data_IF_249173435805
#
_entry.id   IF_249173435805
#
_cell.length_a   1.000
_cell.length_b   1.000
_cell.length_c   1.000
_cell.angle_alpha   90.00
_cell.angle_beta   90.00
_cell.angle_gamma   90.00
#
_symmetry.space_group_name_H-M   'P 1'
#
loop_
_entity.id
_entity.type
_entity.pdbx_description
1 polymer ?
#
# COMPACT_ATOMS: atom_id res chain seq x y z
N UNK A 1 -82.06 -6.50 27.49
CA UNK A 1 -81.10 -4.98 27.84
C UNK A 1 -79.80 -5.61 26.97
N UNK A 2 -79.33 -5.23 26.03
CA UNK A 2 -78.24 -5.34 24.94
C UNK A 2 -77.49 -4.45 24.92
N UNK A 3 -76.02 -3.80 25.63
CA UNK A 3 -75.72 -2.70 25.52
C UNK A 3 -74.20 -3.03 24.49
N UNK A 4 -74.54 -1.81 23.59
CA UNK A 4 -73.55 -1.53 22.78
C UNK A 4 -72.33 -0.75 22.82
N UNK A 5 -70.99 -1.39 23.11
CA UNK A 5 -69.92 -1.06 23.30
C UNK A 5 -69.15 -0.50 21.72
N UNK A 6 -69.19 0.71 21.80
CA UNK A 6 -68.30 1.03 20.55
C UNK A 6 -66.69 1.53 20.71
N UNK A 7 -65.46 0.51 20.10
CA UNK A 7 -64.59 0.60 20.19
C UNK A 7 -64.03 1.82 18.92
N UNK A 8 -63.26 2.82 19.91
CA UNK A 8 -62.92 3.93 18.71
C UNK A 8 -61.77 3.13 18.23
N UNK A 9 -61.22 3.77 16.68
CA UNK A 9 -60.25 2.62 16.58
C UNK A 9 -59.07 4.06 16.00
N UNK A 10 -58.34 4.37 16.99
CA UNK A 10 -57.59 5.51 17.05
C UNK A 10 -55.99 5.08 15.73
N UNK A 11 -55.87 5.00 14.20
CA UNK A 11 -54.55 4.82 13.72
C UNK A 11 -53.84 5.78 14.31
N UNK A 12 -52.28 4.99 14.71
CA UNK A 12 -51.45 5.47 14.92
C UNK A 12 -50.41 5.30 13.46
N UNK A 13 -50.28 6.28 12.80
CA UNK A 13 -49.60 6.65 11.03
C UNK A 13 -47.98 6.74 11.88
N UNK A 14 -47.05 5.74 12.28
CA UNK A 14 -45.94 5.82 13.04
C UNK A 14 -44.71 5.95 11.40
N UNK A 15 -45.00 7.55 11.34
CA UNK A 15 -44.05 8.21 9.85
C UNK A 15 -42.38 7.19 10.07
N UNK A 16 -42.09 5.93 9.32
CA UNK A 16 -40.76 6.05 9.31
C UNK A 16 -40.01 7.06 8.90
N UNK A 17 -39.97 7.61 9.66
CA UNK A 17 -38.08 8.74 8.18
C UNK A 17 -37.27 7.35 8.30
N UNK A 18 -37.12 7.15 6.91
CA UNK A 18 -35.78 7.33 6.39
C UNK A 18 -34.84 7.97 6.32
N UNK A 19 -33.72 7.91 7.25
CA UNK A 19 -32.74 8.57 7.18
C UNK A 19 -31.67 8.23 6.14
N UNK A 20 -32.02 8.92 5.15
CA UNK A 20 -30.98 8.86 3.97
C UNK A 20 -29.63 9.09 4.62
N UNK A 21 -28.95 8.48 4.66
CA UNK A 21 -27.37 8.71 5.06
C UNK A 21 -26.78 8.96 3.49
N UNK A 22 -26.74 9.93 3.16
CA UNK A 22 -25.80 10.20 1.80
C UNK A 22 -24.72 10.25 2.95
N UNK A 23 -24.04 9.41 2.45
CA UNK A 23 -22.22 8.75 2.39
C UNK A 23 -21.86 9.52 1.49
N UNK A 24 -21.89 10.54 1.67
CA UNK A 24 -20.67 11.80 0.86
C UNK A 24 -19.31 10.91 0.64
N UNK A 25 -19.22 10.41 -1.02
CA UNK A 25 -17.91 9.49 -1.01
C UNK A 25 -16.76 10.65 -0.69
N UNK A 26 -16.01 10.11 0.01
CA UNK A 26 -14.83 10.78 0.30
C UNK A 26 -13.58 10.67 -0.65
N UNK A 27 -13.41 12.06 -0.93
CA UNK A 27 -12.58 12.05 -2.42
C UNK A 27 -11.43 11.34 -2.18
N UNK A 28 -10.71 10.95 -3.05
CA UNK A 28 -8.80 10.80 -2.87
C UNK A 28 -8.47 11.94 -3.13
N UNK A 29 -7.89 13.07 -2.33
CA UNK A 29 -7.19 14.06 -2.34
C UNK A 29 -6.00 13.91 -2.91
N UNK A 30 -4.78 14.88 -3.84
CA UNK A 30 -3.45 14.75 -4.26
C UNK A 30 -2.72 14.99 -3.02
N UNK A 31 -1.94 14.42 -2.76
CA UNK A 31 -0.79 14.78 -1.04
C UNK A 31 -0.36 16.21 -0.99
N UNK A 32 -0.18 16.73 -2.09
CA UNK A 32 0.74 18.36 -2.22
C UNK A 32 -0.26 19.30 -2.77
N UNK A 33 0.16 20.75 -2.71
CA UNK A 33 -1.08 21.90 -3.41
C UNK A 33 -0.82 21.99 -4.97
N UNK A 34 0.23 21.38 -5.61
CA UNK A 34 0.23 20.80 -6.96
C UNK A 34 -0.66 20.32 -7.68
N UNK A 35 -1.98 21.12 -8.21
CA UNK A 35 -2.96 20.62 -8.89
C UNK A 35 -2.50 20.45 -10.19
N UNK A 36 -1.37 19.71 -10.56
CA UNK A 36 -1.20 19.66 -11.99
C UNK A 36 -1.88 18.53 -12.73
N UNK A 37 -1.62 17.08 -11.81
CA UNK A 37 -2.39 15.78 -12.11
C UNK A 37 -4.16 16.05 -12.24
N UNK A 38 -4.45 16.74 -11.60
CA UNK A 38 -6.13 17.09 -11.14
C UNK A 38 -6.50 17.86 -12.48
N UNK A 39 -5.71 18.51 -13.17
CA UNK A 39 -6.10 19.32 -14.21
C UNK A 39 -5.31 18.78 -15.50
N UNK A 40 -5.27 17.95 -15.33
CA UNK A 40 -4.58 16.59 -16.26
C UNK A 40 -3.67 17.49 -16.99
N UNK A 41 -2.69 18.07 -16.67
CA UNK A 41 -1.25 18.31 -17.14
C UNK A 41 -0.26 17.18 -17.44
N UNK A 42 0.76 17.18 -18.02
CA UNK A 42 1.37 16.11 -18.34
C UNK A 42 2.37 15.97 -16.90
N UNK A 43 3.28 14.74 -17.10
CA UNK A 43 3.93 14.24 -16.04
C UNK A 43 4.92 15.34 -15.48
N UNK A 44 5.92 15.80 -16.64
CA UNK A 44 7.08 16.69 -16.09
C UNK A 44 6.21 17.82 -15.26
N UNK A 45 4.98 18.40 -15.34
CA UNK A 45 3.64 19.19 -14.37
C UNK A 45 4.01 18.64 -12.60
N UNK A 46 4.49 17.58 -12.54
CA UNK A 46 4.78 17.37 -11.17
C UNK A 46 5.30 16.25 -10.31
N UNK A 47 5.91 15.47 -11.58
CA UNK A 47 6.97 14.61 -11.03
C UNK A 47 8.48 14.87 -10.64
N UNK A 48 8.92 14.75 -10.01
CA UNK A 48 10.53 15.18 -9.71
C UNK A 48 11.39 13.93 -10.40
N UNK A 49 11.93 14.00 -11.44
CA UNK A 49 13.33 13.16 -11.45
C UNK A 49 14.37 13.42 -11.33
N UNK A 50 15.00 12.19 -10.60
CA UNK A 50 16.34 11.67 -10.08
C UNK A 50 17.44 12.66 -10.87
N UNK A 51 18.54 12.14 -10.05
CA UNK A 51 19.93 12.93 -10.69
C UNK A 51 19.74 12.55 -11.61
N UNK A 52 19.50 11.65 -12.79
CA UNK A 52 19.52 11.58 -14.07
C UNK A 52 18.87 11.92 -15.02
N UNK A 53 17.95 12.98 -14.72
CA UNK A 53 17.07 14.06 -15.39
C UNK A 53 15.99 13.16 -16.48
N UNK A 54 15.96 12.06 -16.26
CA UNK A 54 14.95 11.45 -17.22
C UNK A 54 13.75 11.24 -15.61
N UNK A 55 12.52 11.55 -16.64
CA UNK A 55 11.18 12.17 -16.54
C UNK A 55 10.60 10.81 -15.31
N UNK A 56 11.05 9.39 -16.37
CA UNK A 56 10.31 8.13 -15.60
C UNK A 56 10.83 7.67 -14.49
N UNK A 57 12.38 8.29 -14.02
CA UNK A 57 12.87 7.60 -12.54
C UNK A 57 12.26 8.37 -11.48
N UNK A 58 11.03 9.17 -11.40
CA UNK A 58 10.37 9.78 -10.39
C UNK A 58 9.61 8.81 -10.13
N UNK A 59 8.61 8.08 -11.52
CA UNK A 59 7.76 6.96 -11.01
C UNK A 59 7.68 5.85 -10.83
N UNK A 60 6.38 5.45 -10.22
CA UNK A 60 6.61 3.91 -9.75
C UNK A 60 7.50 2.98 -10.65
N UNK A 61 8.09 1.66 -10.03
CA UNK A 61 8.84 0.65 -10.91
C UNK A 61 10.04 0.50 -11.30
N UNK A 62 10.19 -0.56 -11.90
CA UNK A 62 12.12 -0.38 -12.48
C UNK A 62 12.16 0.78 -13.37
N UNK A 63 12.57 1.87 -12.73
CA UNK A 63 12.79 2.89 -13.45
C UNK A 63 14.07 3.72 -13.23
N UNK A 64 14.51 3.30 -11.92
CA UNK A 64 15.91 3.85 -11.66
C UNK A 64 17.06 2.76 -12.54
N UNK A 65 17.89 3.57 -12.55
CA UNK A 65 19.65 2.80 -13.03
C UNK A 65 19.31 2.24 -14.35
N UNK A 66 18.76 2.54 -15.23
CA UNK A 66 18.25 1.92 -16.52
C UNK A 66 17.23 0.91 -16.36
N UNK A 67 16.51 0.99 -15.40
CA UNK A 67 15.56 0.13 -15.16
C UNK A 67 15.74 -0.99 -13.96
N UNK A 68 16.80 -1.30 -13.75
CA UNK A 68 17.82 -1.74 -12.58
C UNK A 68 17.01 -2.01 -11.21
N UNK A 69 16.74 -0.79 -11.22
CA UNK A 69 16.16 -0.22 -9.32
C UNK A 69 14.96 -0.24 -9.59
N UNK A 70 14.26 -0.56 -8.49
CA UNK A 70 12.69 -0.74 -8.53
C UNK A 70 12.74 0.79 -8.00
N UNK A 71 11.69 1.84 -7.79
CA UNK A 71 10.96 2.90 -6.88
C UNK A 71 9.48 2.35 -6.29
N UNK A 72 9.37 2.28 -5.15
CA UNK A 72 8.70 2.20 -4.33
C UNK A 72 6.95 3.06 -4.34
N UNK A 73 7.44 3.93 -4.94
CA UNK A 73 6.29 5.32 -5.04
C UNK A 73 6.41 6.44 -5.92
N UNK A 74 6.00 7.48 -5.95
CA UNK A 74 5.95 8.70 -6.77
C UNK A 74 6.74 9.94 -6.11
N UNK A 75 7.72 10.80 -6.96
CA UNK A 75 9.22 11.91 -6.65
C UNK A 75 7.91 12.92 -7.15
N UNK A 76 7.75 13.64 -6.14
CA UNK A 76 6.37 14.95 -6.52
C UNK A 76 7.56 16.52 -5.87
N UNK A 77 7.13 17.31 -6.97
CA UNK A 77 8.45 18.33 -6.81
C UNK A 77 7.33 19.34 -6.22
N UNK A 78 8.27 20.44 -5.37
CA UNK A 78 7.44 22.08 -4.76
C UNK A 78 7.07 22.49 -5.83
N UNK A 79 6.11 23.28 -5.69
CA UNK A 79 5.81 24.88 -6.26
C UNK A 79 6.04 25.73 -5.52
N UNK A 80 6.32 25.60 -4.24
CA UNK A 80 6.62 26.67 -3.33
C UNK A 80 7.91 26.82 -2.81
N UNK A 81 8.73 27.78 -2.44
CA UNK A 81 10.54 27.50 -2.09
C UNK A 81 10.53 28.96 -0.84
N UNK A 82 11.04 28.47 -0.22
CA UNK A 82 10.95 29.70 0.67
C UNK A 82 12.62 30.64 -0.13
N UNK A 83 13.36 32.29 0.57
CA UNK A 83 13.96 32.49 -0.11
C UNK A 83 15.59 31.88 -0.13
N UNK A 84 15.63 30.93 0.43
CA UNK A 84 16.95 30.35 0.70
C UNK A 84 16.78 28.63 -0.10
N UNK A 85 15.62 28.96 -1.08
CA UNK A 85 15.40 27.65 -2.20
C UNK A 85 14.66 26.47 -1.23
N UNK A 86 14.37 26.49 -0.05
CA UNK A 86 13.85 25.37 0.39
C UNK A 86 12.20 24.58 0.20
N UNK A 87 12.22 23.81 -0.13
CA UNK A 87 10.64 23.15 -0.75
C UNK A 87 9.69 23.80 0.80
N UNK A 88 8.26 24.52 0.54
CA UNK A 88 7.88 25.18 1.09
C UNK A 88 6.49 24.57 0.80
N UNK A 89 6.26 23.30 0.37
CA UNK A 89 5.06 22.80 0.23
C UNK A 89 4.76 22.15 1.58
N UNK A 90 3.20 22.54 2.01
CA UNK A 90 2.52 21.53 2.94
C UNK A 90 2.03 20.48 1.94
N UNK A 91 2.14 19.22 2.84
CA UNK A 91 1.72 17.73 2.88
C UNK A 91 0.51 17.49 3.26
N UNK A 92 -0.51 16.31 2.66
CA UNK A 92 -1.95 16.41 3.06
C UNK A 92 -1.74 14.72 2.95
N UNK A 93 -3.05 14.71 4.32
CA UNK A 93 -2.88 12.98 4.37
C UNK A 93 -4.28 13.25 3.00
N UNK A 94 -4.21 11.95 2.08
CA UNK A 94 -5.03 11.54 0.95
C UNK A 94 -6.17 11.17 1.42
N UNK A 95 -6.67 10.67 2.24
CA UNK A 95 -8.17 10.02 2.50
C UNK A 95 -8.16 10.23 3.86
N UNK A 96 -8.87 10.26 5.18
CA UNK A 96 -9.20 10.16 5.94
C UNK A 96 -8.58 8.87 6.59
N UNK A 97 -8.02 8.66 7.79
CA UNK A 97 -6.96 7.34 8.66
C UNK A 97 -6.44 7.96 9.85
N UNK A 98 -5.92 6.88 10.21
CA UNK A 98 -5.10 6.91 11.71
C UNK A 98 -3.74 7.00 11.06
N UNK A 99 -2.52 7.84 12.00
CA UNK A 99 -1.39 7.93 11.90
C UNK A 99 -0.94 6.79 12.57
N UNK A 100 -0.03 5.53 11.76
CA UNK A 100 0.42 4.81 12.40
C UNK A 100 2.36 4.56 12.57
N UNK A 101 2.66 5.51 11.81
CA UNK A 101 3.82 5.42 12.17
C UNK A 101 4.43 7.44 11.85
N UNK A 102 5.17 8.01 12.82
CA UNK A 102 5.74 9.03 12.87
C UNK A 102 7.57 9.19 12.67
N UNK A 103 8.61 9.66 11.86
CA UNK A 103 9.59 9.53 12.16
C UNK A 103 10.34 10.82 11.91
N UNK A 104 10.67 11.58 13.21
CA UNK A 104 10.93 12.79 13.54
C UNK A 104 12.40 12.91 12.67
N UNK A 105 13.23 12.01 12.92
CA UNK A 105 14.68 12.12 12.84
C UNK A 105 15.13 11.68 11.74
N UNK A 106 15.86 12.86 10.90
CA UNK A 106 16.19 12.55 9.22
C UNK A 106 17.57 11.28 9.04
N UNK A 107 17.99 11.32 9.91
CA UNK A 107 19.17 10.46 9.72
C UNK A 107 18.77 8.71 10.19
N UNK A 108 17.68 8.57 10.16
CA UNK A 108 17.24 6.98 11.08
C UNK A 108 16.99 6.18 9.23
N UNK A 109 16.46 6.89 8.08
CA UNK A 109 16.44 5.87 7.40
C UNK A 109 16.64 6.80 6.14
N UNK A 110 17.30 6.01 4.85
CA UNK A 110 16.95 7.01 3.42
C UNK A 110 15.75 7.42 3.25
N UNK A 111 14.59 7.11 3.57
CA UNK A 111 13.14 8.19 3.74
C UNK A 111 13.67 9.33 4.77
N UNK A 112 14.35 9.56 5.82
CA UNK A 112 14.97 10.75 6.12
C UNK A 112 13.61 10.91 6.81
N UNK A 113 12.71 12.29 7.37
CA UNK A 113 11.87 12.27 7.87
C UNK A 113 10.53 11.52 6.76
N UNK A 114 9.18 10.97 8.31
CA UNK A 114 8.24 10.43 7.25
C UNK A 114 7.52 9.58 8.33
N UNK A 115 6.13 10.16 7.58
CA UNK A 115 4.97 9.79 8.14
C UNK A 115 4.22 8.79 7.40
N UNK A 116 3.26 7.61 8.18
CA UNK A 116 2.50 6.97 7.53
C UNK A 116 0.88 6.62 7.90
N UNK A 117 0.18 6.83 7.07
CA UNK A 117 -1.40 6.90 7.73
C UNK A 117 -2.04 5.23 6.91
N UNK A 118 -2.77 4.54 7.76
CA UNK A 118 -3.66 4.03 7.45
C UNK A 118 -4.87 3.96 7.54
N UNK A 119 -5.07 4.20 6.50
CA UNK A 119 -6.90 4.14 5.66
C UNK A 119 -7.57 2.84 5.79
N UNK A 120 -8.58 2.37 7.14
CA UNK A 120 -9.12 1.48 7.63
C UNK A 120 -10.85 1.60 7.02
N UNK A 121 -10.80 2.65 6.67
CA UNK A 121 -12.40 3.14 6.30
C UNK A 121 -12.31 2.21 4.88
N UNK A 122 -11.37 2.43 4.27
CA UNK A 122 -11.12 1.61 2.56
C UNK A 122 -10.69 0.07 2.75
N UNK A 123 -11.48 -0.53 1.78
CA UNK A 123 -11.83 -1.88 1.30
C UNK A 123 -10.70 -2.30 -0.05
N UNK A 124 -9.83 -3.00 -0.02
CA UNK A 124 -9.23 -3.59 1.63
C UNK A 124 -8.40 -2.31 2.23
N UNK A 125 -8.31 -2.39 3.74
CA UNK A 125 -7.44 -1.11 4.12
C UNK A 125 -6.23 -1.09 3.47
N UNK A 126 -5.50 -0.21 3.55
CA UNK A 126 -4.22 0.23 3.13
C UNK A 126 -3.35 1.60 3.83
N UNK A 127 -2.29 1.67 2.91
CA UNK A 127 -0.99 2.32 3.69
C UNK A 127 -1.08 4.05 2.67
N UNK A 128 -0.73 4.73 3.29
CA UNK A 128 0.07 5.71 2.51
C UNK A 128 1.70 6.40 3.12
N UNK A 129 2.30 6.73 2.57
CA UNK A 129 3.91 7.12 3.44
C UNK A 129 4.30 8.22 2.40
N UNK A 130 4.95 9.65 3.64
CA UNK A 130 4.90 10.52 2.85
C UNK A 130 6.47 10.34 3.56
N UNK A 131 7.27 10.58 2.95
CA UNK A 131 9.05 11.21 2.76
C UNK A 131 9.50 12.15 2.73
N UNK A 132 10.77 12.84 3.02
CA UNK A 132 11.75 13.47 2.68
C UNK A 132 11.17 14.73 3.52
N UNK A 133 10.31 14.60 4.43
CA UNK A 133 9.27 16.10 5.24
C UNK A 133 10.61 16.41 5.28
N UNK A 134 10.54 17.98 5.57
CA UNK A 134 11.67 19.29 6.36
C UNK A 134 11.12 19.16 7.79
N UNK A 135 9.67 18.85 7.97
CA UNK A 135 9.37 19.08 9.23
C UNK A 135 8.18 18.15 9.53
N UNK A 136 7.94 16.93 10.51
CA UNK A 136 6.39 16.95 10.14
C UNK A 136 5.54 17.72 11.28
N UNK A 137 4.06 17.78 11.04
CA UNK A 137 3.06 18.56 11.53
C UNK A 137 3.41 18.19 13.01
N UNK A 138 3.11 19.69 14.11
CA UNK A 138 3.03 19.69 15.15
C UNK A 138 1.76 19.15 16.15
N UNK A 139 1.95 18.69 16.56
CA UNK A 139 0.65 17.35 17.48
C UNK A 139 0.99 16.11 16.80
N UNK A 140 1.20 15.95 15.59
CA UNK A 140 1.07 14.90 14.81
C UNK A 140 1.31 13.54 15.51
N UNK A 141 1.01 12.43 15.78
CA UNK A 141 1.44 11.52 16.68
C UNK A 141 0.10 10.05 16.41
N UNK A 142 1.74 9.07 16.71
CA UNK A 142 0.54 7.64 15.96
C UNK A 142 -0.16 7.58 17.06
N UNK A 143 -1.50 7.07 16.49
CA UNK A 143 -2.83 6.52 17.28
C UNK A 143 -3.88 7.89 16.77
N UNK A 144 -3.32 9.08 16.02
CA UNK A 144 -3.98 10.09 15.95
C UNK A 144 -4.53 10.00 14.31
N UNK A 145 -6.17 10.05 14.10
CA UNK A 145 -7.15 10.38 13.45
C UNK A 145 -6.96 11.70 12.49
N UNK A 146 -6.77 11.70 11.01
CA UNK A 146 -6.43 12.70 10.17
C UNK A 146 -7.59 12.24 9.30
N UNK A 147 -7.89 13.20 8.64
CA UNK A 147 -8.96 13.83 7.47
C UNK A 147 -8.47 13.88 6.38
N UNK A 148 -8.91 13.87 5.54
CA UNK A 148 -8.81 14.15 3.90
C UNK A 148 -7.84 15.28 3.94
N UNK A 149 -6.75 15.86 3.87
CA UNK A 149 -6.64 17.58 3.46
C UNK A 149 -5.98 17.43 4.69
N UNK A 150 -5.89 17.06 5.72
CA UNK A 150 -5.00 16.79 7.19
C UNK A 150 -3.72 17.59 6.94
N UNK A 151 -3.16 18.47 7.27
CA UNK A 151 -1.37 19.12 7.35
C UNK A 151 -0.91 17.56 7.97
N UNK A 152 -0.06 16.90 7.01
CA UNK A 152 1.25 16.13 7.77
C UNK A 152 2.53 16.36 8.03
N UNK A 153 2.92 17.60 7.30
CA UNK A 153 4.01 18.37 7.44
C UNK A 153 4.80 19.21 6.79
N UNK A 154 6.12 19.34 6.39
CA UNK A 154 6.69 20.41 4.85
C UNK A 154 7.49 19.48 4.35
N UNK A 155 7.18 19.38 3.09
CA UNK A 155 7.86 19.11 1.85
C UNK A 155 9.41 19.42 2.27
N UNK A 156 10.10 18.54 1.97
CA UNK A 156 11.53 18.87 1.76
C UNK A 156 12.47 18.23 1.14
N UNK A 157 13.98 17.79 1.95
CA UNK A 157 14.74 16.89 0.93
C UNK A 157 15.74 15.65 2.15
N UNK A 158 15.31 15.68 3.55
CA UNK A 158 15.71 14.96 3.95
C UNK A 158 16.13 13.56 3.53
N UNK A 159 17.14 12.88 4.34
CA UNK A 159 17.24 11.69 3.92
C UNK A 159 18.61 11.08 4.46
N UNK A 160 18.99 9.94 4.67
CA UNK A 160 20.25 9.51 5.47
C UNK A 160 20.98 8.09 4.11
N UNK A 161 22.10 8.36 4.30
CA UNK A 161 23.32 7.96 3.81
C UNK A 161 23.16 8.58 1.79
N UNK A 162 22.36 9.30 1.89
CA UNK A 162 22.87 10.37 0.60
C UNK A 162 21.99 11.78 0.69
N UNK A 163 22.72 12.96 -0.39
CA UNK A 163 21.84 14.13 0.14
C UNK A 163 20.96 14.43 -1.26
N UNK A 164 19.70 14.80 -0.97
CA UNK A 164 18.80 15.67 -2.08
C UNK A 164 19.01 17.22 -1.86
N UNK A 165 19.78 17.40 -3.39
CA UNK A 165 19.91 18.53 -3.79
C UNK A 165 18.37 19.63 -3.78
N UNK A 166 18.48 21.17 -3.10
CA UNK A 166 17.68 21.94 -3.15
C UNK A 166 16.59 21.80 -4.06
N UNK A 167 17.52 21.67 -5.60
CA UNK A 167 16.82 21.83 -6.96
C UNK A 167 15.92 20.99 -6.94
N UNK A 168 15.92 19.65 -6.17
CA UNK A 168 15.48 18.19 -6.25
C UNK A 168 14.95 18.20 -4.84
N UNK A 169 14.63 18.98 -4.11
CA UNK A 169 13.48 18.57 -2.92
C UNK A 169 12.23 17.97 -3.52
N UNK A 170 11.77 16.85 -2.62
CA UNK A 170 10.17 16.38 -3.29
C UNK A 170 9.92 15.85 -2.35
N UNK A 171 8.42 15.34 -2.40
CA UNK A 171 7.57 14.50 -1.66
C UNK A 171 8.28 13.36 -2.06
N UNK A 172 8.14 11.94 -1.78
CA UNK A 172 8.10 10.27 -1.73
C UNK A 172 6.99 9.90 -1.21
N UNK A 173 5.87 9.93 -2.07
CA UNK A 173 4.62 9.37 -2.02
C UNK A 173 4.74 7.83 -2.14
N UNK A 174 4.11 7.22 -1.45
CA UNK A 174 3.77 5.72 -1.33
C UNK A 174 2.54 5.43 -1.05
N UNK A 175 1.69 4.78 -1.90
CA UNK A 175 0.56 3.63 -1.57
C UNK A 175 0.81 1.97 -1.29
N UNK A 176 0.73 1.19 -0.30
CA UNK A 176 1.45 0.05 0.44
C UNK A 176 0.49 -0.33 0.86
N UNK A 177 1.22 -2.04 1.48
CA UNK A 177 0.06 -3.13 2.52
C UNK A 177 1.49 -3.30 3.25
N UNK A 178 1.36 -2.99 4.32
CA UNK A 178 2.52 -3.69 5.21
C UNK A 178 2.08 -5.62 5.36
N UNK A 179 3.50 -6.39 5.65
CA UNK A 179 3.35 -7.64 5.25
C UNK A 179 3.29 -8.46 6.63
N UNK A 180 3.60 -8.04 7.64
CA UNK A 180 3.69 -8.66 8.81
C UNK A 180 3.86 -7.75 10.16
N UNK A 181 3.05 -8.32 11.21
CA UNK A 181 3.32 -7.17 12.39
C UNK A 181 4.04 -7.96 13.70
N UNK A 182 5.30 -9.09 12.88
CA UNK A 182 6.22 -9.46 13.57
C UNK A 182 7.74 -9.09 12.47
N UNK A 183 7.49 -7.87 12.01
CA UNK A 183 8.36 -7.60 11.37
C UNK A 183 9.90 -7.86 11.72
N UNK A 184 10.18 -7.00 13.48
CA UNK A 184 11.07 -7.30 14.01
C UNK A 184 11.79 -8.48 13.99
N UNK A 185 10.94 -9.53 13.81
CA UNK A 185 11.63 -11.24 14.21
C UNK A 185 12.19 -11.21 13.00
N UNK A 186 11.91 -10.91 11.86
CA UNK A 186 12.21 -10.96 10.35
C UNK A 186 13.73 -10.33 10.54
N UNK A 187 13.55 -9.09 10.56
CA UNK A 187 14.63 -8.38 10.81
C UNK A 187 15.77 -8.68 12.13
N UNK A 188 15.79 -9.51 13.07
CA UNK A 188 16.60 -9.82 13.92
C UNK A 188 17.40 -10.85 13.27
N UNK A 189 16.85 -11.44 12.43
CA UNK A 189 17.57 -13.29 11.20
C UNK A 189 18.54 -12.47 10.00
N UNK A 190 18.41 -11.08 10.17
CA UNK A 190 18.65 -10.36 8.92
C UNK A 190 20.32 -9.81 10.24
N UNK A 191 22.11 -10.11 8.72
CA UNK A 191 22.71 -8.94 9.50
C UNK A 191 22.78 -8.09 9.43
N UNK A 192 21.68 -7.20 9.44
CA UNK A 192 22.30 -5.51 9.35
C UNK A 192 23.03 -5.06 10.49
N UNK A 193 24.12 -4.21 9.74
CA UNK A 193 24.51 -3.76 10.66
C UNK A 193 23.78 -1.92 11.52
N UNK A 194 22.26 -2.23 11.54
CA UNK A 194 21.94 -1.06 11.94
C UNK A 194 20.73 -1.49 12.74
N UNK A 195 19.75 -1.22 13.97
CA UNK A 195 18.95 -1.39 14.49
C UNK A 195 18.00 -0.76 13.52
N UNK A 196 17.01 -1.72 13.75
CA UNK A 196 15.37 -1.57 13.40
C UNK A 196 14.75 0.09 14.17
N UNK A 197 14.83 1.18 13.78
CA UNK A 197 14.52 2.07 14.14
C UNK A 197 12.47 2.63 14.20
N UNK A 198 12.55 1.41 13.29
CA UNK A 198 10.92 1.69 12.44
C UNK A 198 9.69 0.61 12.32
N UNK A 199 10.61 0.29 13.24
CA UNK A 199 9.46 -1.15 14.13
C UNK A 199 8.48 -1.48 12.57
N UNK A 200 7.46 -1.61 12.69
CA UNK A 200 6.60 -2.68 11.79
C UNK A 200 6.27 -2.02 10.72
N UNK A 201 6.89 -0.55 10.63
CA UNK A 201 6.80 0.84 9.40
C UNK A 201 7.75 0.63 8.74
N UNK A 202 9.06 0.08 8.76
CA UNK A 202 10.45 0.36 8.30
C UNK A 202 9.96 -0.39 6.72
N UNK A 203 10.10 0.34 5.42
CA UNK A 203 10.25 0.30 4.22
C UNK A 203 10.19 -1.25 3.82
N UNK A 204 11.35 -1.78 3.89
CA UNK A 204 11.48 -3.45 4.17
C UNK A 204 10.28 -4.44 4.65
N UNK A 205 9.03 -3.59 5.08
CA UNK A 205 8.14 -4.48 5.73
C UNK A 205 6.86 -4.07 4.44
N UNK A 206 6.99 -3.16 3.66
CA UNK A 206 5.90 -2.56 2.58
C UNK A 206 6.09 -2.70 1.73
N UNK A 207 4.75 -3.33 0.89
CA UNK A 207 5.08 -4.12 -0.43
C UNK A 207 4.22 -2.50 -1.11
N UNK A 208 4.50 -1.90 -1.98
CA UNK A 208 3.98 -0.42 -3.01
C UNK A 208 3.03 -1.08 -3.76
N UNK A 209 2.03 -0.13 -4.17
CA UNK A 209 1.19 -0.32 -5.71
C UNK A 209 1.40 1.21 -6.20
N UNK A 210 1.67 0.72 -7.49
CA UNK A 210 1.80 1.92 -8.41
C UNK A 210 1.05 3.27 -7.89
N UNK A 211 1.38 4.33 -7.32
CA UNK A 211 0.03 5.16 -6.84
C UNK A 211 -0.67 6.07 -8.34
N UNK A 212 0.15 6.64 -8.82
CA UNK A 212 -0.37 7.24 -10.37
C UNK A 212 -1.34 6.50 -11.09
N UNK A 213 -0.98 5.31 -11.39
CA UNK A 213 -1.62 4.69 -12.06
C UNK A 213 -3.24 3.92 -11.01
N UNK A 214 -2.85 3.92 -9.78
CA UNK A 214 -4.13 4.59 -8.71
C UNK A 214 -5.28 5.38 -8.92
N UNK A 215 -4.49 6.96 -8.70
CA UNK A 215 -5.29 7.69 -8.62
C UNK A 215 -5.76 8.00 -10.34
N UNK A 216 -5.03 7.75 -11.42
CA UNK A 216 -5.97 7.60 -12.54
C UNK A 216 -6.75 6.47 -13.20
N UNK A 217 -7.16 5.67 -12.29
CA UNK A 217 -7.89 5.10 -12.84
C UNK A 217 -9.37 5.26 -11.77
N UNK A 218 -9.06 5.88 -10.72
CA UNK A 218 -10.13 6.59 -9.66
C UNK A 218 -10.53 7.55 -10.25
N UNK A 219 -9.64 8.63 -10.73
CA UNK A 219 -9.68 10.21 -11.78
C UNK A 219 -10.71 9.45 -13.17
N UNK A 220 -10.20 8.78 -13.78
CA UNK A 220 -10.98 8.11 -14.96
C UNK A 220 -12.84 7.17 -14.76
N UNK A 221 -13.17 7.01 -13.15
CA UNK A 221 -13.84 6.61 -12.75
C UNK A 221 -13.85 4.91 -13.77
N UNK A 222 -12.41 4.36 -13.81
CA UNK A 222 -12.26 3.13 -13.89
C UNK A 222 -12.53 1.91 -12.49
N UNK A 223 -12.05 2.51 -11.95
CA UNK A 223 -12.33 1.94 -10.25
C UNK A 223 -12.56 2.90 -9.30
N UNK A 224 -13.27 2.89 -8.22
CA UNK A 224 -13.64 3.26 -7.09
C UNK A 224 -13.10 2.77 -6.08
N UNK A 225 -12.64 2.42 -5.29
CA UNK A 225 -11.57 1.81 -4.32
C UNK A 225 -10.38 1.19 -4.77
N UNK A 226 -9.53 0.48 -3.41
CA UNK A 226 -8.15 -0.18 -3.95
C UNK A 226 -8.41 -1.83 -4.43
N UNK A 227 -9.95 -1.96 -3.78
CA UNK A 227 -10.24 -3.45 -3.81
C UNK A 227 -10.56 -4.05 -5.66
N UNK A 228 -11.52 -3.01 -6.50
CA UNK A 228 -11.26 -2.99 -7.46
C UNK A 228 -10.45 -2.41 -8.48
N UNK A 229 -9.31 -2.07 -8.03
CA UNK A 229 -7.80 -1.39 -8.42
C UNK A 229 -7.13 -2.42 -8.35
N UNK A 230 -7.02 -3.37 -7.69
CA UNK A 230 -6.27 -4.75 -7.29
C UNK A 230 -7.41 -5.69 -8.41
N UNK A 231 -8.19 -5.57 -8.03
CA UNK A 231 -8.74 -7.13 -8.95
C UNK A 231 -8.43 -6.66 -10.50
N UNK A 232 -8.43 -5.37 -10.42
CA UNK A 232 -8.19 -5.06 -12.32
C UNK A 232 -6.24 -5.59 -12.73
N UNK A 233 -5.98 -4.97 -12.10
CA UNK A 233 -4.48 -5.89 -11.81
C UNK A 233 -4.07 -7.33 -12.16
N UNK A 234 -3.47 -7.65 -13.39
CA UNK A 234 -3.24 -9.00 -13.73
C UNK A 234 -2.24 -9.52 -12.92
N UNK A 235 -3.15 -11.12 -11.83
CA UNK A 235 -1.73 -11.76 -11.70
C UNK A 235 -0.55 -12.70 -12.39
N UNK A 236 0.81 -12.14 -12.07
CA UNK A 236 2.26 -12.30 -13.07
C UNK A 236 2.04 -13.90 -12.28
N UNK A 237 1.83 -14.20 -11.53
CA UNK A 237 2.56 -15.62 -10.79
C UNK A 237 1.27 -15.89 -9.63
N UNK A 238 0.97 -17.21 -9.39
CA UNK A 238 -0.04 -18.06 -8.15
C UNK A 238 1.15 -18.88 -7.55
N UNK A 239 1.84 -18.93 -6.34
CA UNK A 239 2.31 -19.52 -5.32
C UNK A 239 1.67 -20.41 -4.44
N UNK A 240 1.78 -21.74 -4.42
CA UNK A 240 1.46 -22.15 -3.32
C UNK A 240 2.48 -22.35 -2.19
N UNK A 241 1.53 -22.16 -1.12
CA UNK A 241 2.60 -22.42 0.60
C UNK A 241 1.85 -23.23 1.03
N UNK A 242 2.41 -24.58 1.40
CA UNK A 242 1.85 -25.36 2.35
C UNK A 242 2.39 -24.98 3.85
N UNK A 243 0.93 -24.14 4.53
CA UNK A 243 1.10 -24.11 6.11
C UNK A 243 0.03 -23.98 6.49
N UNK A 244 -0.53 -24.48 7.65
CA UNK A 244 -1.39 -24.23 8.79
C UNK A 244 -1.68 -22.77 9.20
N UNK A 245 -0.63 -21.99 8.91
CA UNK A 245 -0.72 -20.59 9.93
C UNK A 245 -1.53 -19.81 8.97
N UNK A 246 -2.10 -18.96 9.74
CA UNK A 246 -3.02 -17.41 9.18
C UNK A 246 -2.15 -16.26 9.39
N UNK A 247 -1.58 -15.85 8.07
CA UNK A 247 -0.54 -15.07 8.10
C UNK A 247 -0.91 -13.60 8.49
N UNK A 248 -0.47 -12.69 9.09
CA UNK A 248 -0.61 -11.46 9.86
C UNK A 248 -1.46 -10.94 7.87
N UNK A 249 -0.99 -10.66 7.16
CA UNK A 249 -1.65 -10.18 5.98
C UNK A 249 -3.15 -10.59 5.94
N UNK A 250 -3.11 -11.74 6.19
CA UNK A 250 -4.63 -12.19 5.79
C UNK A 250 -5.58 -11.73 6.88
N UNK A 251 -5.12 -11.64 7.87
CA UNK A 251 -6.16 -10.96 9.00
C UNK A 251 -5.97 -9.63 9.05
N UNK A 252 -4.96 -8.89 8.13
CA UNK A 252 -5.11 -7.58 8.15
C UNK A 252 -6.21 -6.78 6.63
N UNK A 253 -5.85 -7.79 6.07
CA UNK A 253 -6.61 -8.24 4.65
C UNK A 253 -7.68 -8.91 4.24
N UNK A 254 -8.57 -9.37 5.20
CA UNK A 254 -9.66 -10.30 5.08
C UNK A 254 -10.54 -10.00 3.64
N UNK A 255 -10.55 -8.75 2.55
CA UNK A 255 -11.40 -9.05 2.01
C UNK A 255 -10.59 -9.42 0.49
N UNK A 256 -9.20 -9.45 0.53
CA UNK A 256 -7.89 -10.34 -0.24
C UNK A 256 -8.03 -11.92 -0.52
N UNK A 257 -9.00 -12.48 0.55
CA UNK A 257 -9.07 -13.72 1.01
C UNK A 257 -10.46 -14.31 -0.07
N UNK A 258 -10.47 -15.35 -1.01
CA UNK A 258 -11.12 -15.80 -1.96
C UNK A 258 -12.11 -16.53 -1.81
N UNK A 259 -12.27 -16.99 -0.86
CA UNK A 259 -12.91 -18.11 0.32
C UNK A 259 -12.89 -18.54 1.73
N UNK A 260 -14.42 -18.45 2.54
CA UNK A 260 -14.03 -18.31 4.04
C UNK A 260 -13.17 -19.52 4.61
N UNK A 261 -12.80 -19.56 5.45
CA UNK A 261 -11.52 -20.45 6.31
C UNK A 261 -11.63 -20.38 7.58
N UNK A 262 -13.02 -19.82 7.86
CA UNK A 262 -13.28 -20.37 9.81
C UNK A 262 -14.04 -21.46 9.84
N UNK A 263 -13.24 -22.15 10.67
CA UNK A 263 -13.74 -23.10 11.02
C UNK A 263 -13.49 -24.46 10.54
N UNK A 264 -12.59 -24.01 9.42
CA UNK A 264 -11.81 -24.98 8.57
C UNK A 264 -10.44 -25.56 8.98
N UNK A 265 -9.79 -26.75 8.76
CA UNK A 265 -8.60 -26.82 8.81
C UNK A 265 -7.89 -26.47 7.67
N UNK A 266 -7.14 -25.55 7.42
CA UNK A 266 -6.39 -24.41 6.60
C UNK A 266 -5.39 -25.62 6.10
N UNK A 267 -4.63 -26.00 5.14
CA UNK A 267 -3.19 -26.72 4.86
C UNK A 267 -2.44 -26.35 3.90
N UNK A 268 -2.91 -24.97 2.96
CA UNK A 268 -1.74 -24.53 2.36
C UNK A 268 -2.84 -23.25 1.70
N UNK A 269 -2.17 -22.13 1.47
CA UNK A 269 -2.71 -20.84 0.60
C UNK A 269 -2.44 -20.99 -0.87
N UNK A 270 -3.58 -21.11 -1.58
CA UNK A 270 -2.39 -20.19 -3.11
C UNK A 270 -2.78 -18.76 -3.15
N UNK A 271 -1.97 -17.97 -3.34
CA UNK A 271 -1.53 -16.53 -3.46
C UNK A 271 -1.15 -16.16 -5.03
N UNK A 272 -2.04 -15.41 -5.28
CA UNK A 272 -2.09 -14.58 -6.46
C UNK A 272 -1.13 -13.17 -6.44
N UNK A 273 0.32 -13.07 -6.87
CA UNK A 273 0.86 -11.81 -6.74
C UNK A 273 0.81 -10.91 -8.22
N UNK A 274 0.76 -9.48 -8.39
CA UNK A 274 1.05 -8.32 -8.76
C UNK A 274 2.16 -8.84 -9.30
N UNK A 275 2.92 -7.79 -10.55
CA UNK A 275 4.13 -7.61 -11.61
C UNK A 275 5.59 -7.48 -10.49
N UNK A 276 4.56 -6.30 -9.51
CA UNK A 276 6.03 -6.20 -8.61
C UNK A 276 6.07 -7.03 -7.11
N UNK A 277 5.33 -8.08 -6.99
CA UNK A 277 4.86 -9.01 -5.82
C UNK A 277 4.18 -8.50 -4.58
N UNK A 278 2.80 -7.43 -4.78
CA UNK A 278 1.96 -7.32 -3.94
C UNK A 278 0.94 -8.79 -4.37
N UNK A 279 0.72 -9.21 -2.80
CA UNK A 279 -0.08 -10.59 -2.67
C UNK A 279 -1.43 -10.08 -2.56
N UNK A 280 -2.33 -10.16 -3.67
CA UNK A 280 -3.32 -9.48 -4.00
C UNK A 280 -4.71 -10.40 -4.18
N UNK A 281 -4.28 -11.73 -4.14
CA UNK A 281 -5.48 -13.00 -4.05
C UNK A 281 -4.74 -14.00 -3.00
N UNK A 282 -5.49 -14.57 -1.85
CA UNK A 282 -5.23 -15.79 -0.71
C UNK A 282 -6.36 -16.51 -0.78
N UNK A 283 -5.65 -17.45 -1.84
CA UNK A 283 -7.17 -18.85 -1.40
C UNK A 283 -6.66 -19.68 -0.43
N UNK A 284 -7.33 -20.03 0.28
CA UNK A 284 -7.34 -21.14 1.71
C UNK A 284 -6.90 -22.50 1.15
N UNK A 285 -6.61 -23.51 1.75
CA UNK A 285 -6.75 -24.61 0.79
C UNK A 285 -7.15 -25.65 2.12
N UNK A 286 -7.56 -27.24 2.06
CA UNK A 286 -8.27 -27.78 3.16
C UNK A 286 -7.81 -28.85 2.97
N UNK A 287 -8.22 -29.68 4.05
CA UNK A 287 -7.62 -31.52 3.90
C UNK A 287 -8.61 -32.00 2.69
N UNK A 288 -10.10 -31.57 2.35
CA UNK A 288 -10.95 -32.04 1.62
C UNK A 288 -10.43 -32.02 -0.06
N UNK A 289 -9.59 -30.49 0.13
CA UNK A 289 -9.12 -30.52 -1.86
C UNK A 289 -7.85 -31.62 -1.96
N UNK A 290 -7.52 -32.24 -1.07
CA UNK A 290 -6.60 -33.55 -1.81
C UNK A 290 -5.40 -33.32 -2.10
N UNK A 291 -5.10 -32.01 -2.03
CA UNK A 291 -3.44 -31.06 -2.69
C UNK A 291 -2.15 -31.90 -2.09
N UNK A 292 -1.38 -32.42 -2.51
CA UNK A 292 -0.24 -33.18 -1.78
C UNK A 292 0.60 -32.06 -1.77
N UNK A 293 1.53 -32.45 -1.44
CA UNK A 293 3.17 -31.75 -0.33
C UNK A 293 3.47 -31.32 1.56
N UNK A 294 4.14 -31.02 1.46
CA UNK A 294 4.42 -31.53 3.18
C UNK A 294 4.35 -29.93 3.54
N UNK A 295 4.42 -29.24 5.35
CA UNK A 295 4.32 -28.11 5.77
C UNK A 295 6.03 -27.60 5.59
N UNK A 296 5.74 -26.35 5.04
CA UNK A 296 7.06 -25.28 4.48
C UNK A 296 7.60 -25.62 2.79
N UNK A 297 6.65 -26.40 2.02
CA UNK A 297 6.35 -26.69 0.67
C UNK A 297 6.13 -25.37 0.09
N UNK A 298 6.74 -24.67 -0.80
CA UNK A 298 6.77 -23.44 -1.55
C UNK A 298 6.09 -24.08 -3.34
N UNK A 299 5.38 -24.07 -4.20
CA UNK A 299 5.34 -24.17 -5.32
C UNK A 299 4.68 -23.28 -6.52
N UNK A 300 5.51 -23.44 -7.84
CA UNK A 300 4.36 -22.57 -8.49
C UNK A 300 3.40 -22.58 -9.15
N UNK A 301 2.57 -22.40 -9.05
CA UNK A 301 1.26 -22.95 -9.89
C UNK A 301 0.70 -22.31 -10.94
N UNK A 302 0.56 -21.43 -11.37
CA UNK A 302 0.59 -20.66 -12.66
C UNK A 302 1.53 -19.49 -12.60
N UNK A 303 2.14 -18.89 -14.02
CA UNK A 303 2.57 -17.59 -14.01
C UNK A 303 2.53 -16.89 -15.92
N UNK A 304 2.92 -15.74 -15.94
CA UNK A 304 2.57 -15.11 -17.19
C UNK A 304 4.09 -14.80 -17.45
N UNK A 305 4.69 -15.68 -18.53
CA UNK A 305 6.16 -15.87 -19.19
C UNK A 305 6.45 -14.34 -19.13
N UNK A 306 5.35 -14.07 -20.82
CA UNK A 306 5.87 -12.70 -21.37
C UNK A 306 5.91 -11.31 -20.48
N UNK A 307 5.08 -11.15 -19.26
CA UNK A 307 5.11 -10.15 -17.94
C UNK A 307 6.67 -10.74 -17.30
N UNK A 308 7.12 -11.67 -16.84
CA UNK A 308 8.59 -11.43 -16.38
C UNK A 308 9.27 -11.45 -17.31
N UNK A 309 9.51 -11.67 -18.46
CA UNK A 309 10.15 -11.66 -19.08
C UNK A 309 10.39 -10.04 -19.54
N UNK A 310 9.35 -9.07 -19.81
CA UNK A 310 9.58 -7.33 -19.69
C UNK A 310 9.79 -6.79 -18.43
N UNK A 311 9.81 -7.45 -17.78
CA UNK A 311 10.34 -6.79 -16.75
C UNK A 311 12.27 -6.76 -16.05
N UNK A 312 12.36 -6.32 -15.95
CA UNK A 312 14.02 -5.70 -15.84
C UNK A 312 14.56 -5.63 -14.20
N UNK A 313 13.62 -5.46 -12.96
CA UNK A 313 13.98 -5.43 -11.98
C UNK A 313 12.77 -6.33 -11.23
N UNK A 314 12.54 -6.63 -10.24
CA UNK A 314 11.88 -6.93 -8.62
C UNK A 314 10.51 -7.75 -9.38
N UNK A 315 11.11 -8.89 -10.09
CA UNK A 315 10.18 -10.14 -10.88
C UNK A 315 9.52 -11.22 -9.37
N UNK A 316 8.51 -11.61 -9.74
CA UNK A 316 8.08 -12.43 -8.83
C UNK A 316 8.40 -13.84 -9.33
N UNK A 317 9.12 -14.07 -9.93
CA UNK A 317 9.64 -15.17 -10.42
C UNK A 317 10.90 -14.98 -11.65
N UNK A 318 12.15 -15.83 -11.42
CA UNK A 318 13.33 -16.11 -12.71
C UNK A 318 12.65 -16.66 -13.91
N UNK A 319 12.45 -16.14 -14.75
CA UNK A 319 12.31 -16.74 -16.10
C UNK A 319 13.41 -16.89 -16.94
N UNK A 320 14.36 -17.78 -17.41
CA UNK A 320 15.78 -17.91 -17.81
C UNK A 320 16.29 -19.35 -17.85
N UNK A 321 15.36 -20.35 -16.60
CA UNK A 321 16.47 -21.27 -17.05
C UNK A 321 15.39 -22.76 -17.58
N UNK A 322 15.15 -23.72 -18.00
CA UNK A 322 13.73 -24.61 -17.94
C UNK A 322 13.14 -25.31 -17.08
N UNK A 323 13.06 -23.89 -16.00
CA UNK A 323 11.85 -24.25 -15.32
C UNK A 323 11.73 -22.83 -14.35
N UNK A 324 10.55 -22.20 -14.23
CA UNK A 324 11.11 -20.78 -13.60
C UNK A 324 11.09 -20.91 -12.42
N UNK A 325 11.84 -20.63 -11.08
CA UNK A 325 12.00 -20.05 -9.74
C UNK A 325 11.38 -19.06 -9.01
N UNK A 326 11.27 -19.48 -7.65
CA UNK A 326 11.09 -17.87 -7.16
C UNK A 326 12.07 -17.09 -6.62
N UNK A 327 11.70 -15.66 -7.19
CA UNK A 327 12.68 -14.97 -7.22
C UNK A 327 13.37 -14.93 -5.96
N UNK A 328 14.70 -14.39 -4.97
CA UNK A 328 14.71 -14.01 -4.30
C UNK A 328 13.94 -12.27 -3.56
N UNK A 329 13.26 -11.99 -3.98
CA UNK A 329 12.40 -10.83 -3.41
C UNK A 329 11.06 -11.54 -3.12
N UNK A 330 10.73 -12.42 -3.89
CA UNK A 330 9.38 -12.72 -3.34
C UNK A 330 9.45 -14.16 -2.33
N UNK A 331 10.51 -14.85 -1.75
CA UNK A 331 11.26 -15.48 -0.94
C UNK A 331 11.50 -14.24 0.28
N UNK A 332 11.89 -13.72 -0.13
CA UNK A 332 11.52 -12.41 1.08
C UNK A 332 10.84 -11.96 1.75
N UNK A 333 9.59 -12.09 0.58
CA UNK A 333 8.19 -11.86 1.33
C UNK A 333 7.53 -13.01 1.93
N UNK A 334 7.69 -14.13 1.13
CA UNK A 334 7.08 -15.27 1.54
C UNK A 334 7.42 -15.61 3.21
N UNK A 335 9.12 -15.49 3.58
CA UNK A 335 9.74 -15.59 4.81
C UNK A 335 8.87 -14.29 5.73
N UNK A 336 8.40 -13.40 5.34
CA UNK A 336 7.71 -11.98 6.23
C UNK A 336 6.36 -12.44 6.58
N UNK A 337 5.82 -12.64 5.50
CA UNK A 337 4.46 -13.59 5.74
C UNK A 337 3.98 -14.44 6.48
N UNK A 338 4.83 -15.79 6.32
CA UNK A 338 4.95 -16.74 7.34
C UNK A 338 5.76 -16.81 8.20
N UNK A 339 6.40 -16.03 8.74
CA UNK A 339 7.90 -16.33 9.75
C UNK A 339 8.67 -17.07 9.01
N UNK A 340 9.17 -17.61 8.06
CA UNK A 340 9.81 -18.83 8.12
C UNK A 340 11.01 -18.44 7.65
N UNK A 341 12.49 -19.32 8.09
CA UNK A 341 13.57 -19.19 8.81
C UNK A 341 14.11 -19.03 7.34
#
# INVERSE_FOLDING_TARGET
MRACLRVDLRLLAIGCLQLCVLSAAVELRWPTPNLAFQKGKPLEAFIQPTASGKLESGLFGCVRNGGHKFHEGIDLYPIKRTQSGEAADPIFSVLPGTVVHVSKVAGYSSYGRYVVVRHDQETPAFHTLYAHLASVADGLRVGMEVQAGTELGIMGRSAAGYSIPKSRAHLHFEMCFHLTDSFQRWYDRQKFGSANRHGNWNGMNLMGVDPLAYYRAVHSGRVRNMVEYLVSIPAVARIRVHSTQIPDFVRNYPSLVTRPYAGRQVVAWDIAFTDFGVPKEWTPRFVEDSIGGRAGDVRILAYSPKTLEAQSCRRVLNVGGQRPTISASTLSTLKKLFGFK
#
